data_IF_602092691435
#
_entry.id   IF_602092691435
#
_cell.length_a   1.000
_cell.length_b   1.000
_cell.length_c   1.000
_cell.angle_alpha   90.00
_cell.angle_beta   90.00
_cell.angle_gamma   90.00
#
_symmetry.space_group_name_H-M   'P 1'
#
loop_
_entity.id
_entity.type
_entity.pdbx_description
1 polymer ?
#
# COMPACT_ATOMS: atom_id res chain seq x y z
N UNK A 1 -21.34 -1.79 26.77
CA UNK A 1 -20.29 -1.56 25.76
C UNK A 1 -19.93 -3.03 25.44
N UNK A 2 -19.89 -3.26 24.18
CA UNK A 2 -19.74 -4.31 23.32
C UNK A 2 -19.86 -4.58 22.20
N UNK A 3 -19.09 -3.63 21.41
CA UNK A 3 -19.63 -3.32 19.90
C UNK A 3 -18.50 -4.68 19.22
N UNK A 4 -18.74 -5.90 18.07
CA UNK A 4 -17.91 -6.37 17.72
C UNK A 4 -16.52 -5.72 17.31
N UNK A 5 -15.69 -6.33 17.58
CA UNK A 5 -14.29 -6.22 17.73
C UNK A 5 -14.57 -7.53 16.40
N UNK A 6 -14.00 -6.48 14.69
CA UNK A 6 -13.86 -7.46 13.75
C UNK A 6 -12.24 -7.43 13.94
N UNK A 7 -12.07 -8.59 13.99
CA UNK A 7 -10.82 -9.46 13.76
C UNK A 7 -10.27 -9.68 12.34
N UNK A 8 -9.36 -8.97 11.81
CA UNK A 8 -9.05 -8.91 10.72
C UNK A 8 -8.14 -10.34 10.20
N UNK A 9 -8.00 -11.09 10.94
CA UNK A 9 -7.00 -12.00 11.04
C UNK A 9 -8.01 -13.89 10.30
N UNK A 10 -9.72 -13.17 10.71
CA UNK A 10 -10.58 -14.62 10.21
C UNK A 10 -10.46 -14.06 8.37
N UNK A 11 -9.78 -13.20 7.51
CA UNK A 11 -10.45 -12.75 6.38
C UNK A 11 -11.13 -14.21 5.76
N UNK A 12 -11.90 -14.43 4.98
CA UNK A 12 -11.99 -15.49 4.70
C UNK A 12 -11.56 -15.16 3.08
N UNK A 13 -10.88 -15.96 2.31
CA UNK A 13 -10.46 -15.78 0.88
C UNK A 13 -11.44 -16.31 -0.29
N UNK A 14 -11.31 -14.78 -0.73
CA UNK A 14 -12.63 -14.96 -1.83
C UNK A 14 -12.19 -15.55 -3.32
N UNK A 15 -12.80 -16.85 -3.71
CA UNK A 15 -12.98 -17.47 -4.30
C UNK A 15 -13.23 -17.23 -6.12
N UNK A 16 -12.94 -16.04 -5.92
CA UNK A 16 -12.79 -15.61 -7.45
C UNK A 16 -11.03 -15.43 -8.10
N UNK A 17 -11.20 -17.20 -8.52
CA UNK A 17 -9.91 -17.83 -9.16
C UNK A 17 -10.29 -18.17 -10.68
N UNK A 18 -9.35 -17.07 -11.20
CA UNK A 18 -9.06 -16.98 -12.86
C UNK A 18 -8.66 -18.53 -13.27
N UNK A 19 -9.98 -18.74 -14.21
CA UNK A 19 -9.76 -20.14 -14.46
C UNK A 19 -8.32 -20.53 -14.92
N UNK A 20 -7.78 -21.49 -15.72
CA UNK A 20 -6.53 -21.98 -16.18
C UNK A 20 -6.25 -21.27 -17.47
N UNK A 21 -5.82 -21.23 -18.12
CA UNK A 21 -5.65 -21.02 -19.32
C UNK A 21 -6.30 -19.43 -19.70
N UNK A 22 -6.76 -18.73 -19.03
CA UNK A 22 -7.15 -17.51 -19.39
C UNK A 22 -5.92 -16.48 -19.45
N UNK A 23 -6.29 -15.85 -20.65
CA UNK A 23 -4.89 -14.66 -21.40
C UNK A 23 -5.53 -13.35 -20.15
N UNK A 24 -4.93 -13.14 -19.41
CA UNK A 24 -4.95 -11.70 -19.18
C UNK A 24 -4.60 -10.83 -19.49
N UNK A 25 -5.07 -10.08 -20.32
CA UNK A 25 -4.10 -8.22 -20.58
C UNK A 25 -3.57 -8.01 -19.05
N UNK A 26 -2.90 -7.90 -18.95
CA UNK A 26 -1.97 -6.97 -17.63
C UNK A 26 -1.19 -5.84 -17.99
N UNK A 27 -1.34 -4.65 -17.85
CA UNK A 27 -0.68 -3.25 -17.76
C UNK A 27 -0.27 -3.19 -16.40
N UNK A 28 0.97 -3.83 -16.45
CA UNK A 28 2.15 -3.35 -15.79
C UNK A 28 3.12 -2.39 -15.89
N UNK A 29 3.10 -0.86 -15.14
CA UNK A 29 3.97 0.15 -15.34
C UNK A 29 5.38 0.06 -14.60
N UNK A 30 6.27 -0.17 -15.01
CA UNK A 30 7.92 -0.16 -14.17
C UNK A 30 8.03 1.45 -14.12
N UNK A 31 7.91 1.54 -12.71
CA UNK A 31 8.78 2.95 -12.25
C UNK A 31 10.20 3.20 -12.11
N UNK A 32 10.79 3.73 -12.62
CA UNK A 32 12.58 4.07 -12.39
C UNK A 32 12.77 4.03 -10.56
N UNK A 33 13.74 3.95 -9.92
CA UNK A 33 14.19 3.66 -8.94
C UNK A 33 13.47 3.59 -7.71
N UNK A 34 13.98 3.77 -6.57
CA UNK A 34 13.14 3.25 -5.36
C UNK A 34 12.32 4.42 -4.61
N UNK A 35 10.92 3.44 -4.18
CA UNK A 35 10.22 4.53 -3.61
C UNK A 35 9.63 4.09 -2.23
N UNK A 36 9.46 5.27 -0.91
CA UNK A 36 8.91 4.62 0.40
C UNK A 36 8.04 5.41 0.73
N UNK A 37 6.64 4.59 1.29
CA UNK A 37 5.42 4.93 1.16
C UNK A 37 4.96 4.35 2.83
N UNK A 38 4.89 5.77 3.38
CA UNK A 38 4.71 5.36 5.20
C UNK A 38 3.14 6.35 5.32
N UNK A 39 2.84 5.63 6.21
CA UNK A 39 1.44 6.02 5.80
C UNK A 39 0.43 5.53 7.23
N UNK A 40 -0.47 6.14 7.73
CA UNK A 40 -1.59 5.53 8.91
C UNK A 40 -2.83 5.18 8.29
N UNK A 41 -3.20 3.97 8.33
CA UNK A 41 -4.09 3.24 8.14
C UNK A 41 -5.39 3.31 9.27
N UNK A 42 -6.36 4.59 8.39
CA UNK A 42 -7.73 4.27 9.91
C UNK A 42 -9.07 3.70 9.01
N UNK A 43 -9.20 2.47 9.64
CA UNK A 43 -10.55 1.53 9.38
C UNK A 43 -11.50 1.68 10.40
N UNK A 44 -12.99 0.92 10.16
CA UNK A 44 -13.94 0.60 10.43
C UNK A 44 -14.79 2.13 10.39
N UNK A 45 -14.81 2.71 9.56
CA UNK A 45 -15.96 3.92 9.20
C UNK A 45 -16.96 3.52 8.54
N UNK A 46 -17.67 4.27 7.86
CA UNK A 46 -19.05 4.10 6.91
C UNK A 46 -17.85 3.86 5.23
N UNK A 47 -16.69 4.62 5.07
CA UNK A 47 -15.91 4.37 4.19
C UNK A 47 -14.84 3.11 3.70
N UNK A 48 -15.56 2.24 5.00
CA UNK A 48 -14.34 1.30 5.09
C UNK A 48 -13.00 1.30 5.54
N UNK A 49 -12.27 1.55 4.95
CA UNK A 49 -10.29 2.05 5.22
C UNK A 49 -10.09 3.65 4.30
N UNK A 50 -8.82 3.59 5.06
CA UNK A 50 -8.64 4.97 4.84
C UNK A 50 -7.17 5.38 4.79
N UNK A 51 -5.85 5.00 3.40
CA UNK A 51 -4.75 5.45 4.22
C UNK A 51 -4.05 6.49 3.86
N UNK A 52 -3.54 7.48 4.82
CA UNK A 52 -3.10 8.70 4.65
C UNK A 52 -1.32 8.65 4.47
N UNK A 53 -0.56 9.23 4.24
CA UNK A 53 0.70 9.13 4.39
C UNK A 53 1.64 9.49 3.37
N UNK A 54 3.28 9.65 3.51
CA UNK A 54 4.33 10.39 2.44
C UNK A 54 4.61 8.69 1.51
N UNK A 55 4.95 9.94 0.41
CA UNK A 55 5.32 8.79 -0.51
C UNK A 55 6.51 9.34 -1.33
N UNK A 56 8.19 9.02 -0.89
CA UNK A 56 9.20 9.81 -1.27
C UNK A 56 9.59 8.81 -1.86
N UNK A 57 10.13 9.34 -2.60
CA UNK A 57 11.47 8.99 -4.12
C UNK A 57 12.65 8.88 -3.98
N UNK A 58 13.45 7.75 -3.71
CA UNK A 58 15.15 8.13 -3.72
C UNK A 58 15.68 9.21 -4.55
N UNK A 59 15.48 9.55 -5.86
CA UNK A 59 15.88 11.17 -6.39
C UNK A 59 15.46 12.11 -5.70
N UNK A 60 14.15 12.41 -5.27
CA UNK A 60 13.58 13.30 -4.31
C UNK A 60 14.38 13.86 -2.63
N UNK A 61 14.13 12.60 -2.18
CA UNK A 61 15.23 12.52 -0.76
C UNK A 61 16.37 12.73 -1.20
N UNK A 62 17.44 12.48 -2.51
CA UNK A 62 19.00 13.02 -2.53
C UNK A 62 18.75 14.27 -3.00
N UNK A 63 17.98 15.00 -3.64
CA UNK A 63 17.79 16.32 -4.09
C UNK A 63 17.52 17.44 -2.65
N UNK A 64 17.06 16.76 -1.72
CA UNK A 64 16.57 17.26 -0.55
C UNK A 64 17.95 17.61 0.34
N UNK A 65 18.24 16.19 1.01
CA UNK A 65 19.39 16.14 1.51
C UNK A 65 20.23 14.97 1.26
N UNK A 66 21.59 15.50 0.38
CA UNK A 66 22.61 14.46 0.71
C UNK A 66 22.86 13.67 1.07
N UNK A 67 23.17 12.31 0.28
CA UNK A 67 23.67 11.10 1.37
C UNK A 67 21.68 10.59 2.20
N UNK A 68 21.26 11.02 1.67
CA UNK A 68 19.75 10.13 2.63
C UNK A 68 19.20 9.26 1.38
N UNK A 69 18.73 8.21 2.16
CA UNK A 69 17.88 7.52 0.98
C UNK A 69 16.35 7.95 2.08
N UNK A 70 14.84 7.58 0.79
CA UNK A 70 13.58 8.15 1.36
C UNK A 70 13.00 7.56 2.82
N UNK A 71 13.42 6.58 2.80
CA UNK A 71 13.30 5.57 4.36
C UNK A 71 13.91 6.25 5.90
N UNK A 72 15.04 7.10 5.46
CA UNK A 72 15.94 7.42 6.64
C UNK A 72 15.61 9.05 7.10
N UNK A 73 14.42 9.44 5.48
CA UNK A 73 14.26 11.23 5.48
C UNK A 73 12.98 11.43 6.24
N UNK A 74 12.47 10.38 6.38
CA UNK A 74 11.24 10.18 7.11
C UNK A 74 10.84 10.47 8.79
#
# INVERSE_FOLDING_TARGET
MSGPWNDFNSAQSNTTVIPKGTLAKVRLTLRPGGFDELGVLVFGHKKNAYWHGSKLGIEEARALAPYQNPTAMQ
#
